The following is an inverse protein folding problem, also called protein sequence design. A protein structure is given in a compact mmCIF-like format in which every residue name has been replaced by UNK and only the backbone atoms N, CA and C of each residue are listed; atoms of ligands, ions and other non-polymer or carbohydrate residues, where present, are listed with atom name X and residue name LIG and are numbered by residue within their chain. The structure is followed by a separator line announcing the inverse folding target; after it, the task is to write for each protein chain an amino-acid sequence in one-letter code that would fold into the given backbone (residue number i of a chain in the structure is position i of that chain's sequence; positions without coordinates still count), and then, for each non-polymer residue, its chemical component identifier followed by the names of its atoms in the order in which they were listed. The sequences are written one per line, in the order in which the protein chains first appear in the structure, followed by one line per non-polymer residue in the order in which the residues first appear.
data_IF_922712593148
#
_entry.id   IF_922712593148
#
_cell.length_a   1.000
_cell.length_b   1.000
_cell.length_c   1.000
_cell.angle_alpha   90.00
_cell.angle_beta   90.00
_cell.angle_gamma   90.00
#
_symmetry.space_group_name_H-M   'P 1'
#
loop_
_entity.id
_entity.type
_entity.pdbx_description
1 polymer ?
#
# COMPACT_ATOMS: atom_id res chain seq x y z
N UNK A 1 6.95 -10.72 4.30
CA UNK A 1 6.69 -12.01 3.31
C UNK A 1 7.02 -11.33 2.02
N UNK A 2 8.31 -11.36 0.63
CA UNK A 2 7.99 -10.53 -0.08
C UNK A 2 7.21 -10.70 -1.64
N UNK A 3 7.01 -10.03 -2.10
CA UNK A 3 6.03 -9.94 -3.80
C UNK A 3 6.63 -10.72 -4.42
N UNK A 4 6.31 -11.99 -4.62
CA UNK A 4 6.96 -13.07 -5.70
C UNK A 4 6.41 -13.80 -6.57
N UNK A 5 6.96 -13.87 -8.08
CA UNK A 5 6.23 -14.57 -8.90
C UNK A 5 5.21 -16.14 -8.24
N UNK A 6 4.25 -16.19 -8.74
CA UNK A 6 3.39 -17.74 -8.28
C UNK A 6 4.01 -18.65 -8.13
N UNK A 7 5.10 -19.09 -9.32
CA UNK A 7 6.21 -20.15 -9.42
C UNK A 7 6.88 -20.55 -8.38
N UNK A 8 7.67 -19.12 -7.51
CA UNK A 8 8.36 -19.53 -6.52
C UNK A 8 7.55 -19.31 -4.86
N UNK A 9 6.43 -19.16 -5.17
CA UNK A 9 5.16 -19.06 -4.00
C UNK A 9 5.19 -20.34 -3.62
N UNK A 10 4.71 -21.00 -5.15
CA UNK A 10 4.25 -22.67 -4.60
C UNK A 10 5.88 -23.27 -4.48
N UNK A 11 6.79 -23.59 -4.79
CA UNK A 11 8.18 -23.70 -4.30
C UNK A 11 7.58 -23.20 -3.13
N UNK A 12 7.76 -22.76 -2.70
CA UNK A 12 8.33 -22.14 -0.84
C UNK A 12 7.25 -22.80 -0.14
N UNK A 13 6.00 -22.91 -0.34
CA UNK A 13 4.98 -23.75 0.13
C UNK A 13 5.00 -25.71 -0.23
N UNK A 14 5.11 -25.66 -0.58
CA UNK A 14 5.98 -27.18 -1.31
C UNK A 14 7.22 -27.43 -0.18
N UNK A 15 8.24 -26.36 0.22
CA UNK A 15 9.20 -26.99 1.37
C UNK A 15 8.71 -26.74 2.59
N UNK A 16 7.72 -26.00 2.62
CA UNK A 16 7.23 -26.17 4.17
C UNK A 16 6.25 -27.30 4.27
N UNK A 17 5.74 -28.15 3.90
CA UNK A 17 4.64 -29.13 3.52
C UNK A 17 5.66 -30.07 4.08
N UNK A 18 5.18 -30.57 5.65
CA UNK A 18 6.04 -31.56 6.30
C UNK A 18 5.61 -32.78 5.71
N UNK A 19 4.68 -33.42 5.50
CA UNK A 19 3.77 -34.77 4.71
C UNK A 19 3.37 -34.44 3.71
N UNK A 20 3.27 -35.61 2.87
CA UNK A 20 2.25 -35.85 1.74
C UNK A 20 0.71 -35.76 1.97
N UNK A 21 0.47 -36.14 3.06
CA UNK A 21 -0.81 -36.19 3.71
C UNK A 21 -1.21 -34.53 4.26
N UNK A 22 -0.87 -33.52 3.92
CA UNK A 22 -1.04 -32.41 4.90
C UNK A 22 -1.13 -31.61 3.44
N UNK A 23 -1.72 -31.83 2.08
CA UNK A 23 -1.37 -30.91 0.87
C UNK A 23 -2.82 -29.79 0.99
N UNK A 24 -3.90 -30.01 1.71
CA UNK A 24 -5.02 -29.12 1.49
C UNK A 24 -4.45 -27.72 2.33
N UNK A 25 -3.89 -27.55 3.12
CA UNK A 25 -3.00 -26.02 3.44
C UNK A 25 -2.72 -25.23 2.96
N UNK A 26 -1.30 -26.18 2.16
CA UNK A 26 -0.75 -25.57 1.25
C UNK A 26 -0.98 -25.44 -0.24
N UNK A 27 -2.35 -25.67 -0.66
CA UNK A 27 -2.87 -25.75 -2.02
C UNK A 27 -4.03 -24.50 -1.17
N UNK A 28 -4.53 -24.18 -0.36
CA UNK A 28 -5.07 -23.08 -0.03
C UNK A 28 -4.62 -21.58 0.17
N UNK A 29 -3.29 -22.17 0.19
CA UNK A 29 -2.23 -20.66 0.06
C UNK A 29 -2.26 -20.18 -0.88
N UNK A 30 -1.66 -21.45 -2.22
CA UNK A 30 -1.76 -20.96 -3.58
C UNK A 30 -2.82 -20.69 -4.01
N UNK A 31 -3.97 -21.29 -3.76
CA UNK A 31 -5.26 -20.58 -4.27
C UNK A 31 -5.46 -19.02 -3.96
N UNK A 32 -5.07 -18.75 -2.87
CA UNK A 32 -5.33 -17.07 -1.96
C UNK A 32 -4.60 -16.68 -2.61
N UNK A 33 -3.41 -17.02 -3.12
CA UNK A 33 -1.98 -16.32 -3.54
C UNK A 33 -2.36 -15.86 -4.75
N UNK A 34 -3.16 -16.77 -5.69
CA UNK A 34 -3.01 -16.80 -7.22
C UNK A 34 -4.47 -15.56 -6.89
N UNK A 35 -5.28 -15.84 -6.15
CA UNK A 35 -6.31 -14.51 -5.81
C UNK A 35 -5.79 -12.86 -6.05
N UNK A 36 -4.62 -13.35 -4.74
CA UNK A 36 -4.40 -12.21 -4.57
C UNK A 36 -3.61 -11.47 -5.83
N UNK A 37 -2.73 -11.93 -6.40
CA UNK A 37 -1.97 -11.28 -7.57
C UNK A 37 -2.59 -11.02 -8.54
N UNK A 38 -3.99 -11.70 -8.91
CA UNK A 38 -5.14 -11.43 -10.10
C UNK A 38 -5.98 -9.99 -9.59
N UNK A 39 -5.99 -9.72 -8.33
CA UNK A 39 -6.27 -7.99 -8.04
C UNK A 39 -6.23 -7.13 -8.57
N UNK A 40 -7.63 -6.04 -8.90
CA UNK A 40 -6.53 -5.00 -10.08
C UNK A 40 -6.13 -3.90 -9.24
N UNK A 41 -5.14 -3.22 -9.37
CA UNK A 41 -4.36 -2.65 -8.55
C UNK A 41 -5.65 -0.68 -8.13
N UNK A 42 -5.02 -0.65 -6.87
CA UNK A 42 -5.79 0.47 -6.58
C UNK A 42 -5.00 1.60 -5.14
N UNK A 43 -5.26 2.92 -5.70
CA UNK A 43 -4.32 3.43 -4.35
C UNK A 43 -4.11 3.16 -3.06
N UNK A 44 -5.11 2.63 -2.58
CA UNK A 44 -4.99 2.35 -1.27
C UNK A 44 -4.58 0.86 -1.02
N UNK A 45 -3.91 0.24 -1.93
CA UNK A 45 -3.00 -1.22 -1.42
C UNK A 45 -1.61 -0.47 -1.65
N UNK A 46 -1.28 1.20 -1.33
CA UNK A 46 0.28 1.83 -1.19
C UNK A 46 0.48 2.70 -0.25
N UNK A 47 -1.20 3.66 0.04
CA UNK A 47 -1.15 4.44 0.80
C UNK A 47 -2.62 4.63 1.31
N UNK A 48 -2.72 4.78 2.83
CA UNK A 48 -4.07 5.33 3.10
C UNK A 48 -4.22 6.41 2.19
N UNK A 49 -6.05 5.77 2.17
CA UNK A 49 -6.89 6.73 1.29
C UNK A 49 -7.94 6.52 2.43
N UNK A 50 -8.92 7.86 1.76
CA UNK A 50 -10.84 7.86 2.18
C UNK A 50 -11.38 7.77 1.99
N UNK A 51 -12.79 7.51 1.85
CA UNK A 51 -13.76 7.02 1.01
C UNK A 51 -14.05 7.48 0.13
N UNK A 52 -13.56 8.58 -0.19
CA UNK A 52 -13.33 9.30 -1.34
C UNK A 52 -12.14 9.48 -2.51
N UNK A 53 -11.31 8.48 -1.72
CA UNK A 53 -10.01 7.70 -2.62
C UNK A 53 -8.65 9.30 -2.63
N UNK A 54 -8.77 9.94 -1.64
CA UNK A 54 -8.09 10.92 -1.10
C UNK A 54 -7.01 10.50 0.02
N UNK A 55 -6.04 10.54 -0.41
CA UNK A 55 -4.93 10.25 -0.02
C UNK A 55 -4.60 10.95 1.90
N UNK A 56 -4.47 10.09 2.58
CA UNK A 56 -4.90 10.93 4.21
C UNK A 56 -3.17 10.68 4.15
N UNK A 57 -2.51 11.86 5.08
CA UNK A 57 -1.54 11.86 5.59
C UNK A 57 -1.01 11.33 7.04
N UNK A 58 -0.10 10.44 7.10
CA UNK A 58 0.38 10.30 8.31
C UNK A 58 0.19 10.84 9.55
N UNK A 59 -0.13 10.66 10.21
CA UNK A 59 -0.21 11.24 11.72
C UNK A 59 0.98 11.87 11.88
N UNK A 60 0.96 13.75 12.41
CA UNK A 60 2.24 13.61 12.95
C UNK A 60 1.85 13.25 14.53
N UNK A 61 3.08 13.28 15.45
CA UNK A 61 3.01 12.74 17.12
C UNK A 61 4.05 13.95 17.64
N UNK A 62 3.67 14.84 18.81
CA UNK A 62 3.95 15.72 19.02
C UNK A 62 5.80 15.85 20.24
N UNK A 63 5.94 14.75 20.02
CA UNK A 63 7.16 13.94 20.71
C UNK A 63 7.17 12.98 21.09
N UNK A 64 8.11 11.90 20.48
CA UNK A 64 8.43 10.72 21.03
C UNK A 64 8.98 10.07 22.35
N UNK A 65 9.43 11.62 22.80
CA UNK A 65 10.24 11.44 24.27
C UNK A 65 8.85 11.71 25.42
N UNK A 66 9.42 10.48 26.23
CA UNK A 66 8.53 10.45 27.63
C UNK A 66 8.66 11.83 28.09
N UNK A 67 9.28 12.88 28.48
CA UNK A 67 9.52 14.06 29.04
C UNK A 67 8.68 14.86 28.46
N UNK A 68 8.36 14.72 27.51
CA UNK A 68 7.68 16.13 26.77
C UNK A 68 5.95 15.37 27.10
N UNK A 69 5.33 16.46 28.34
CA UNK A 69 4.09 16.43 28.76
C UNK A 69 3.34 16.14 27.93
N UNK A 70 3.12 16.23 26.35
CA UNK A 70 2.09 15.37 25.47
C UNK A 70 2.55 13.93 25.70
N UNK A 71 1.00 13.22 26.15
CA UNK A 71 0.73 11.78 26.13
C UNK A 71 1.21 11.68 24.43
N UNK A 72 1.71 11.55 23.78
CA UNK A 72 1.94 10.77 22.17
C UNK A 72 0.87 11.31 21.58
N UNK A 73 0.07 12.61 21.82
CA UNK A 73 -1.16 12.93 20.97
C UNK A 73 -0.51 13.35 19.68
N UNK A 74 -1.02 13.61 18.48
CA UNK A 74 -1.15 14.15 16.92
C UNK A 74 -1.28 15.14 16.82
N UNK A 75 -0.37 16.18 16.31
CA UNK A 75 0.20 17.52 16.66
C UNK A 75 -1.39 18.33 15.93
N UNK A 76 -1.51 17.55 14.54
CA UNK A 76 -2.22 18.45 13.61
C UNK A 76 -3.76 17.33 13.59
N UNK A 77 -3.98 16.77 14.39
CA UNK A 77 -5.51 15.89 14.46
C UNK A 77 -5.90 16.37 15.19
N UNK A 78 -7.32 17.16 15.11
CA UNK A 78 -7.92 17.51 15.96
C UNK A 78 -9.09 16.97 16.68
N UNK A 79 -9.69 15.61 15.94
CA UNK A 79 -10.73 14.75 16.40
C UNK A 79 -10.10 13.64 16.22
N UNK A 80 -10.83 12.51 17.52
CA UNK A 80 -10.23 11.12 17.38
C UNK A 80 -11.04 10.23 15.79
N UNK A 81 -12.11 10.94 15.68
CA UNK A 81 -12.75 10.24 14.00
C UNK A 81 -11.54 10.34 13.11
N UNK A 82 -10.75 11.22 12.99
CA UNK A 82 -10.01 11.24 11.95
C UNK A 82 -8.45 10.66 12.25
N UNK A 83 -8.42 10.14 13.36
CA UNK A 83 -7.20 9.38 14.15
C UNK A 83 -7.75 7.81 13.40
N UNK A 84 -9.06 7.51 14.17
CA UNK A 84 -9.72 6.25 13.90
C UNK A 84 -9.38 5.81 11.64
N UNK A 85 -10.09 6.77 11.25
CA UNK A 85 -9.93 6.98 9.77
C UNK A 85 -9.01 6.78 9.36
N UNK A 86 -7.87 7.18 9.38
CA UNK A 86 -6.30 6.86 9.08
C UNK A 86 -6.06 5.09 9.51
N UNK A 87 -6.38 5.18 10.61
CA UNK A 87 -5.84 3.50 10.46
C UNK A 87 -6.75 3.07 10.12
N UNK A 88 -8.15 2.94 10.29
CA UNK A 88 -8.80 1.83 9.10
C UNK A 88 -8.28 1.76 7.64
N UNK A 89 -7.63 3.06 7.20
CA UNK A 89 -7.53 2.90 6.02
C UNK A 89 -5.97 2.49 5.75
N UNK A 90 -5.11 2.89 6.88
CA UNK A 90 -4.19 2.25 6.90
C UNK A 90 -3.80 0.58 7.28
N UNK A 91 -4.84 0.27 7.82
CA UNK A 91 -4.70 -1.58 7.62
C UNK A 91 -5.03 -2.39 6.31
N UNK A 92 -5.87 -1.41 5.41
CA UNK A 92 -6.02 -1.75 3.94
C UNK A 92 -4.74 -1.77 3.34
N UNK A 93 -3.76 -1.10 3.50
CA UNK A 93 -2.57 -0.94 2.67
C UNK A 93 -2.05 -2.44 2.78
N UNK A 94 -1.56 -2.58 1.17
CA UNK A 94 -1.34 -3.90 1.36
C UNK A 94 0.27 -4.96 1.06
N UNK A 95 0.98 -3.59 0.48
CA UNK A 95 2.19 -3.30 -0.33
C UNK A 95 2.74 -1.97 0.93
N UNK A 96 3.83 -2.41 0.72
CA UNK A 96 4.86 -1.95 1.47
C UNK A 96 6.67 -1.95 0.35
N UNK A 97 6.38 -0.84 0.30
CA UNK A 97 7.92 -0.44 -0.58
C UNK A 97 8.57 1.12 -0.39
N UNK A 98 9.78 1.65 -1.14
CA UNK A 98 9.71 2.98 -1.40
C UNK A 98 8.79 3.36 -2.04
N UNK A 99 7.97 4.12 -1.57
CA UNK A 99 7.24 5.45 -1.92
C UNK A 99 8.17 7.02 -1.82
N UNK A 100 7.89 7.30 -2.84
CA UNK A 100 7.95 9.04 -3.25
C UNK A 100 7.24 9.61 -3.46
N UNK A 101 6.88 10.66 -2.13
CA UNK A 101 5.54 11.68 -2.30
C UNK A 101 6.10 12.77 -3.06
N UNK A 102 5.52 13.11 -3.79
CA UNK A 102 6.30 15.19 -4.33
C UNK A 102 5.08 15.68 -4.47
N UNK A 103 5.23 16.44 -3.55
CA UNK A 103 3.98 17.89 -3.39
C UNK A 103 4.35 19.30 -3.65
N UNK A 104 6.07 19.39 -4.25
CA UNK A 104 6.40 20.71 -5.00
C UNK A 104 5.53 21.03 -5.88
N UNK A 105 4.77 22.33 -5.46
CA UNK A 105 4.46 22.83 -6.73
C UNK A 105 4.93 22.56 -8.02
N UNK A 106 4.40 22.74 -9.24
CA UNK A 106 4.93 23.15 -10.68
C UNK A 106 3.86 24.34 -11.44
N UNK A 107 4.75 25.44 -11.34
CA UNK A 107 4.36 26.32 -11.96
C UNK A 107 2.97 27.42 -11.48
N UNK A 108 1.84 27.27 -11.81
CA UNK A 108 0.58 27.71 -11.02
C UNK A 108 -0.02 26.90 -10.49
N UNK A 109 0.37 25.48 -10.45
CA UNK A 109 -0.51 24.04 -9.90
C UNK A 109 -0.20 23.62 -9.00
N UNK A 110 -1.06 23.54 -8.01
CA UNK A 110 -0.76 22.16 -6.89
C UNK A 110 -0.28 20.90 -6.99
N UNK A 111 0.97 20.25 -6.48
CA UNK A 111 0.88 18.59 -7.53
C UNK A 111 0.77 17.49 -6.20
N UNK A 112 -0.01 16.89 -6.10
CA UNK A 112 0.17 15.95 -5.19
C UNK A 112 0.87 14.28 -6.15
N UNK A 113 1.92 13.66 -6.38
CA UNK A 113 2.52 12.65 -6.89
C UNK A 113 2.68 11.74 -5.87
N UNK A 114 2.34 10.13 -6.39
CA UNK A 114 2.60 9.62 -5.68
C UNK A 114 3.72 8.32 -6.60
N UNK A 115 4.83 8.71 -6.54
CA UNK A 115 5.90 7.64 -7.29
C UNK A 115 5.99 6.39 -6.52
N UNK A 116 6.33 5.10 -6.93
CA UNK A 116 6.55 3.53 -6.52
C UNK A 116 8.07 3.83 -6.86
N UNK A 117 9.05 3.06 -6.26
CA UNK A 117 10.95 3.40 -6.45
C UNK A 117 11.23 2.33 -6.05
N UNK A 118 12.10 1.26 -7.18
CA UNK A 118 12.65 0.07 -6.51
C UNK A 118 13.93 0.14 -7.73
N UNK A 119 14.92 0.21 -6.80
CA UNK A 119 16.32 0.83 -7.59
C UNK A 119 16.41 1.29 -8.77
N UNK A 120 16.52 1.30 -9.55
CA UNK A 120 15.97 1.75 -10.87
C UNK A 120 15.00 1.96 -11.82
N UNK A 121 14.19 0.87 -11.42
CA UNK A 121 12.78 0.96 -11.75
C UNK A 121 11.67 1.93 -11.13
N UNK A 122 10.92 2.82 -11.75
CA UNK A 122 10.14 3.63 -11.26
C UNK A 122 8.37 3.19 -11.81
N UNK A 123 7.41 3.29 -11.39
CA UNK A 123 6.30 3.46 -11.69
C UNK A 123 5.88 4.68 -10.89
N UNK A 124 4.90 5.71 -11.30
CA UNK A 124 4.13 6.63 -10.99
C UNK A 124 2.71 5.81 -10.83
N UNK A 125 2.15 5.79 -9.42
CA UNK A 125 0.94 5.37 -9.30
C UNK A 125 -0.38 6.38 -9.21
N UNK A 126 0.06 7.45 -8.55
CA UNK A 126 -0.58 8.50 -8.72
C UNK A 126 -0.38 10.07 -8.99
N UNK A 127 -1.41 10.47 -9.64
CA UNK A 127 -0.87 12.30 -10.17
C UNK A 127 -2.25 12.89 -9.63
N UNK A 128 -2.65 13.89 -9.00
CA UNK A 128 -3.37 15.21 -8.71
C UNK A 128 -2.57 16.33 -8.98
N UNK A 129 -3.12 17.24 -10.17
CA UNK A 129 -2.81 18.42 -10.45
C UNK A 129 -4.00 19.14 -9.82
N UNK A 130 -4.22 20.45 -9.04
CA UNK A 130 -5.08 21.15 -8.45
C UNK A 130 -4.61 22.88 -9.46
N UNK A 131 -5.27 23.60 -10.40
CA UNK A 131 -5.35 24.57 -11.20
C UNK A 131 -5.63 25.90 -10.14
N UNK A 132 -4.68 27.08 -11.03
CA UNK A 132 -5.47 27.83 -9.96
C UNK A 132 -7.38 28.26 -10.15
N UNK A 133 -7.22 27.98 -11.32
CA UNK A 133 -9.28 28.19 -11.59
C UNK A 133 -10.32 26.84 -10.58
N UNK A 134 -9.59 26.03 -9.57
CA UNK A 134 -9.82 24.94 -8.64
C UNK A 134 -10.46 24.00 -9.16
N UNK A 135 -10.16 23.43 -11.04
CA UNK A 135 -10.29 22.02 -11.24
C UNK A 135 -8.84 21.66 -10.81
N UNK A 136 -9.33 19.76 -10.59
CA UNK A 136 -8.47 18.75 -10.63
C UNK A 136 -8.27 17.55 -11.32
N UNK A 137 -7.45 17.73 -11.91
CA UNK A 137 -6.87 16.34 -12.71
C UNK A 137 -6.23 15.31 -12.27
N UNK A 138 -6.63 13.98 -12.01
CA UNK A 138 -6.34 12.89 -11.45
C UNK A 138 -6.27 11.87 -12.09
N UNK A 139 -4.74 11.19 -12.40
CA UNK A 139 -4.22 10.32 -12.89
C UNK A 139 -3.97 9.23 -12.17
N UNK A 140 -4.24 8.10 -12.35
CA UNK A 140 -3.75 6.45 -11.67
C UNK A 140 -2.76 5.70 -13.04
N UNK A 141 -1.78 5.40 -12.26
CA UNK A 141 -0.86 4.10 -13.06
C UNK A 141 -0.59 4.49 -14.02
N UNK A 142 -0.03 5.45 -14.41
CA UNK A 142 0.49 6.41 -16.04
C UNK A 142 -0.27 6.15 -16.81
N UNK A 143 -2.04 6.12 -16.70
CA UNK A 143 -3.26 6.22 -17.42
C UNK A 143 -3.26 4.74 -17.75
N UNK A 144 -2.37 3.61 -17.73
CA UNK A 144 -2.66 2.45 -17.92
C UNK A 144 -3.76 2.14 -17.04
N UNK A 145 -4.47 1.26 -17.54
CA UNK A 145 -5.87 0.33 -16.83
C UNK A 145 -5.84 -0.90 -16.61
N UNK A 146 -6.16 -1.60 -16.34
CA UNK A 146 -6.21 -3.04 -16.00
C UNK A 146 -5.16 -3.29 -15.48
N UNK A 147 -3.80 -3.08 -14.72
CA UNK A 147 -2.84 -3.68 -14.13
C UNK A 147 -3.33 -3.88 -12.81
N UNK A 148 -2.37 -5.30 -12.60
CA UNK A 148 -2.81 -6.31 -11.25
C UNK A 148 -1.92 -5.87 -10.31
N UNK A 149 -1.95 -6.74 -9.05
CA UNK A 149 -1.11 -7.23 -8.54
C UNK A 149 0.46 -7.92 -8.47
N UNK A 150 0.52 -8.96 -9.69
CA UNK A 150 1.41 -9.32 -10.62
C UNK A 150 2.14 -8.82 -10.98
N UNK A 151 1.58 -7.69 -11.97
CA UNK A 151 2.24 -6.42 -12.84
C UNK A 151 3.60 -5.94 -11.93
N UNK A 152 2.98 -5.75 -10.35
CA UNK A 152 4.57 -4.93 -9.47
C UNK A 152 5.44 -6.26 -9.43
N UNK A 153 5.75 -7.71 -9.55
CA UNK A 153 6.76 -8.77 -9.23
C UNK A 153 8.33 -8.41 -9.41
N UNK A 154 8.04 -7.15 -10.75
CA UNK A 154 9.35 -6.16 -11.02
C UNK A 154 10.06 -5.27 -9.78
N UNK A 155 9.00 -5.19 -8.65
CA UNK A 155 9.27 -4.25 -7.79
C UNK A 155 9.96 -4.99 -6.51
N UNK A 156 10.55 -4.54 -5.63
CA UNK A 156 10.67 -4.81 -4.48
C UNK A 156 9.99 -4.76 -3.59
N UNK A 157 8.66 -5.24 -3.21
CA UNK A 157 7.40 -4.66 -2.42
C UNK A 157 7.41 -6.20 -1.28
N UNK A 158 7.21 -5.32 -0.27
CA UNK A 158 6.59 -6.52 0.95
C UNK A 158 5.34 -6.55 1.08
N UNK A 159 4.88 -7.62 1.27
CA UNK A 159 3.37 -7.68 1.88
C UNK A 159 2.98 -7.31 3.28
N UNK A 160 1.98 -6.25 3.78
CA UNK A 160 1.96 -5.83 5.07
C UNK A 160 1.60 -7.56 6.01
N UNK A 161 0.82 -7.23 6.99
CA UNK A 161 -0.12 -8.19 8.20
C UNK A 161 -0.74 -8.34 7.55
N UNK A 162 -1.62 -7.25 7.24
CA UNK A 162 -2.79 -7.43 6.39
C UNK A 162 -3.15 -8.01 5.17
N UNK A 163 -2.21 -7.67 4.68
CA UNK A 163 -1.98 -8.64 3.21
C UNK A 163 -1.42 -10.10 3.49
N UNK A 164 -0.46 -10.22 4.25
CA UNK A 164 -0.53 -11.41 4.37
C UNK A 164 -1.43 -12.64 5.15
N UNK A 165 -2.55 -11.73 6.72
CA UNK A 165 -3.64 -12.67 6.90
C UNK A 165 -4.78 -12.62 6.03
N UNK A 166 -4.95 -11.55 4.88
CA UNK A 166 -5.78 -11.69 3.73
C UNK A 166 -5.40 -13.22 2.78
N UNK A 167 -4.35 -13.34 2.55
CA UNK A 167 -4.11 -14.67 2.10
C UNK A 167 -4.07 -15.73 3.09
N UNK A 168 -4.52 -15.77 4.04
CA UNK A 168 -4.08 -17.00 4.79
C UNK A 168 -2.98 -16.99 5.64
N UNK A 169 -2.34 -16.69 5.86
CA UNK A 169 -1.09 -16.74 6.69
C UNK A 169 -1.15 -16.03 8.10
N UNK A 170 -0.76 -16.63 9.04
CA UNK A 170 -0.71 -16.03 10.29
C UNK A 170 0.21 -15.39 10.76
N UNK A 171 1.02 -14.17 10.68
CA UNK A 171 1.67 -13.68 10.88
C UNK A 171 1.58 -12.96 12.77
#
# INVERSE_FOLDING_TARGET
MKLIPLSDFILEQKRKTTSETDYVKPLKLIFNYAEFLKQPLTLGMFVPVDKHGVVLEPLQFCCTSSDCGCMGMPVNVSAQEEIDEYYEANDKVLLKGVLRVNKTPYKATKRNLIDLVSGEKFMRIYTELTYWTGEIEKQYFDGKNNLKVEDLIKFDLTLTPSALEAIGIKV
#
